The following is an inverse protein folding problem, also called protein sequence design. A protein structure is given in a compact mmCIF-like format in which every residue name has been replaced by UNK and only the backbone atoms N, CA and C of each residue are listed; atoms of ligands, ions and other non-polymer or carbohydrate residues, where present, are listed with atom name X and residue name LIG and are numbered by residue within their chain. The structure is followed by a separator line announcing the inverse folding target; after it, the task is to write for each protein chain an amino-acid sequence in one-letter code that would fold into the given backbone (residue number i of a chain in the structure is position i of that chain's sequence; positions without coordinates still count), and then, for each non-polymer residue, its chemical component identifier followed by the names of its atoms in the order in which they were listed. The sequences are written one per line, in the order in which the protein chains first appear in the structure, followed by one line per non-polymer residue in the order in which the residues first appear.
data_IF_899437521035
#
_entry.id   IF_899437521035
#
_cell.length_a   1.000
_cell.length_b   1.000
_cell.length_c   1.000
_cell.angle_alpha   90.00
_cell.angle_beta   90.00
_cell.angle_gamma   90.00
#
_symmetry.space_group_name_H-M   'P 1'
#
loop_
_entity.id
_entity.type
_entity.pdbx_description
1 polymer ?
#
# COMPACT_ATOMS: atom_id res chain seq x y z
N UNK A 1 -36.15 0.10 -29.77
CA UNK A 1 -35.14 -0.15 -28.56
C UNK A 1 -35.67 0.58 -27.17
N UNK A 2 -35.19 -0.11 -26.36
CA UNK A 2 -36.02 0.41 -24.83
C UNK A 2 -35.18 1.57 -24.15
N UNK A 3 -35.84 2.57 -24.17
CA UNK A 3 -35.11 3.66 -23.72
C UNK A 3 -34.66 4.40 -22.36
N UNK A 4 -35.03 2.70 -21.75
CA UNK A 4 -34.01 2.41 -20.22
C UNK A 4 -33.08 2.14 -20.03
N UNK A 5 -32.37 1.90 -21.00
CA UNK A 5 -30.67 1.45 -20.75
C UNK A 5 -29.91 2.32 -21.80
N UNK A 6 -30.45 3.32 -22.50
CA UNK A 6 -29.78 4.55 -23.14
C UNK A 6 -29.53 5.59 -22.82
N UNK A 7 -30.02 5.98 -21.72
CA UNK A 7 -29.51 7.01 -20.45
C UNK A 7 -28.02 6.47 -19.95
N UNK A 8 -28.42 5.06 -19.62
CA UNK A 8 -27.57 4.49 -18.54
C UNK A 8 -26.18 3.86 -19.67
N UNK A 9 -26.47 4.19 -20.73
CA UNK A 9 -25.27 3.76 -21.94
C UNK A 9 -24.52 5.32 -21.84
N UNK A 10 -25.54 6.51 -22.21
CA UNK A 10 -24.90 7.84 -21.81
C UNK A 10 -23.85 8.24 -20.97
N UNK A 11 -24.52 7.70 -20.19
CA UNK A 11 -23.80 7.81 -18.34
C UNK A 11 -22.37 7.37 -18.60
N UNK A 12 -22.33 5.83 -18.43
CA UNK A 12 -21.11 5.18 -18.84
C UNK A 12 -20.29 5.82 -19.84
N UNK A 13 -20.75 5.68 -20.86
CA UNK A 13 -19.23 6.42 -22.19
C UNK A 13 -18.47 7.73 -21.84
N UNK A 14 -20.02 8.41 -21.15
CA UNK A 14 -19.00 10.13 -20.74
C UNK A 14 -18.56 9.62 -19.14
N UNK A 15 -18.71 8.95 -18.07
CA UNK A 15 -18.14 8.29 -17.26
C UNK A 15 -16.86 7.98 -17.30
N UNK A 16 -17.13 7.26 -18.40
CA UNK A 16 -15.15 6.31 -18.79
C UNK A 16 -14.39 7.50 -19.73
N UNK A 17 -15.08 8.28 -20.25
CA UNK A 17 -14.31 9.86 -20.77
C UNK A 17 -13.73 10.25 -20.06
N UNK A 18 -14.61 10.64 -18.62
CA UNK A 18 -14.05 11.34 -17.89
C UNK A 18 -12.85 10.89 -16.77
N UNK A 19 -12.95 9.70 -16.62
CA UNK A 19 -12.24 8.66 -15.71
C UNK A 19 -11.03 8.45 -16.42
N UNK A 20 -10.92 8.25 -17.85
CA UNK A 20 -9.87 7.76 -18.52
C UNK A 20 -8.81 9.13 -18.60
N UNK A 21 -10.12 10.56 -18.06
CA UNK A 21 -9.01 11.67 -18.71
C UNK A 21 -9.23 12.03 -20.25
N UNK A 22 -9.97 11.72 -20.95
CA UNK A 22 -10.20 11.76 -22.36
C UNK A 22 -10.86 13.42 -22.25
N UNK A 23 -11.77 13.42 -21.06
CA UNK A 23 -12.25 14.65 -21.04
C UNK A 23 -11.64 15.14 -19.87
N UNK A 24 -10.95 16.77 -19.72
CA UNK A 24 -10.07 17.11 -19.20
C UNK A 24 -11.58 17.93 -17.86
N UNK A 25 -10.85 18.12 -16.83
CA UNK A 25 -11.80 18.89 -15.81
C UNK A 25 -11.96 20.63 -16.11
N UNK A 26 -13.22 21.04 -16.41
CA UNK A 26 -13.32 22.37 -16.37
C UNK A 26 -14.23 22.02 -17.96
N UNK A 27 -13.73 21.19 -18.61
CA UNK A 27 -13.70 21.60 -20.46
C UNK A 27 -15.55 21.09 -20.48
N UNK A 28 -16.00 21.63 -21.35
CA UNK A 28 -17.49 21.55 -21.58
C UNK A 28 -18.01 20.13 -22.47
N UNK A 29 -18.77 19.87 -22.05
CA UNK A 29 -19.82 18.54 -22.33
C UNK A 29 -20.95 18.92 -23.93
N UNK A 30 -20.86 18.18 -24.32
CA UNK A 30 -21.76 18.15 -25.90
C UNK A 30 -23.11 19.04 -25.06
N UNK A 31 -23.91 19.41 -25.74
CA UNK A 31 -24.91 20.09 -25.34
C UNK A 31 -26.39 19.25 -25.26
N UNK A 32 -27.57 19.54 -24.47
CA UNK A 32 -28.20 18.32 -24.75
C UNK A 32 -28.64 17.96 -26.01
N UNK A 33 -29.13 19.03 -26.73
CA UNK A 33 -29.31 18.99 -28.25
C UNK A 33 -28.22 18.08 -29.28
N UNK A 34 -27.09 18.34 -28.90
CA UNK A 34 -25.66 17.65 -29.27
C UNK A 34 -26.02 16.41 -29.40
N UNK A 35 -26.01 15.95 -27.80
CA UNK A 35 -26.37 14.62 -27.69
C UNK A 35 -27.44 13.75 -28.13
N UNK A 36 -28.68 14.11 -27.94
CA UNK A 36 -29.68 13.86 -28.97
C UNK A 36 -29.26 13.23 -30.50
N UNK A 37 -28.63 14.12 -31.27
CA UNK A 37 -28.80 13.85 -32.38
C UNK A 37 -27.62 12.78 -32.30
N UNK A 38 -26.22 12.72 -31.73
CA UNK A 38 -25.22 12.06 -31.71
C UNK A 38 -25.50 10.35 -30.95
N UNK A 39 -26.75 10.27 -30.15
CA UNK A 39 -27.08 9.20 -29.30
C UNK A 39 -28.58 8.68 -30.24
N UNK A 40 -28.81 9.51 -31.06
CA UNK A 40 -30.33 9.39 -31.54
C UNK A 40 -31.65 8.81 -30.57
N UNK A 41 -31.15 9.98 -29.93
CA UNK A 41 -32.14 9.49 -28.80
C UNK A 41 -33.04 11.36 -28.16
N UNK A 42 -34.30 10.85 -27.03
CA UNK A 42 -34.96 12.00 -26.73
C UNK A 42 -34.23 12.53 -25.39
N UNK A 43 -34.36 14.07 -25.53
CA UNK A 43 -34.31 15.37 -24.71
C UNK A 43 -34.12 14.32 -23.21
N UNK A 44 -34.85 13.90 -22.47
CA UNK A 44 -35.36 13.46 -21.21
C UNK A 44 -34.39 12.06 -21.06
N UNK A 45 -33.63 11.53 -22.26
CA UNK A 45 -32.95 10.44 -22.05
C UNK A 45 -31.60 11.44 -21.36
N UNK A 46 -30.73 11.78 -22.35
CA UNK A 46 -29.82 12.57 -22.05
C UNK A 46 -29.94 13.77 -20.92
N UNK A 47 -30.53 14.31 -20.82
CA UNK A 47 -31.42 14.81 -19.63
C UNK A 47 -30.71 14.02 -18.05
N UNK A 48 -31.50 12.50 -17.99
CA UNK A 48 -31.33 11.69 -16.98
C UNK A 48 -29.83 11.26 -16.73
N UNK A 49 -29.16 11.44 -18.04
CA UNK A 49 -27.67 10.85 -17.92
C UNK A 49 -27.20 11.99 -17.15
N UNK A 50 -26.99 13.27 -17.58
CA UNK A 50 -26.46 14.30 -16.95
C UNK A 50 -26.58 14.00 -15.59
N UNK A 51 -28.34 13.91 -15.18
CA UNK A 51 -28.26 14.23 -13.75
C UNK A 51 -27.57 13.12 -12.61
N UNK A 52 -27.51 11.80 -13.59
CA UNK A 52 -26.73 11.09 -12.21
C UNK A 52 -25.07 11.58 -12.81
N UNK A 53 -24.86 11.77 -14.20
CA UNK A 53 -23.12 12.31 -13.47
C UNK A 53 -23.05 13.41 -12.96
N UNK A 54 -23.87 14.57 -12.36
CA UNK A 54 -23.71 15.78 -11.62
C UNK A 54 -24.14 15.08 -10.50
N UNK A 55 -24.81 14.13 -10.03
CA UNK A 55 -25.42 13.35 -8.51
C UNK A 55 -24.17 12.65 -8.00
N UNK A 56 -23.24 12.57 -9.00
CA UNK A 56 -22.03 11.42 -9.28
C UNK A 56 -20.78 12.62 -8.68
N UNK A 57 -20.78 13.80 -8.92
CA UNK A 57 -19.90 14.82 -8.76
C UNK A 57 -18.82 14.45 -10.10
N UNK A 58 -19.58 14.00 -11.20
CA UNK A 58 -18.43 14.01 -12.37
C UNK A 58 -18.74 15.59 -13.02
N UNK A 59 -19.93 15.36 -13.56
CA UNK A 59 -19.98 17.07 -14.24
C UNK A 59 -20.81 18.32 -13.07
N UNK A 60 -21.04 19.52 -13.86
CA UNK A 60 -21.31 20.49 -12.91
C UNK A 60 -22.06 21.20 -14.54
N UNK A 61 -23.24 21.68 -14.04
CA UNK A 61 -24.01 22.52 -15.08
C UNK A 61 -23.69 24.21 -14.08
N UNK A 62 -23.62 24.88 -15.11
CA UNK A 62 -23.27 26.40 -15.25
C UNK A 62 -24.65 26.86 -15.66
N UNK A 63 -25.23 27.69 -15.26
CA UNK A 63 -26.62 28.82 -15.76
C UNK A 63 -26.00 29.80 -17.29
N UNK A 64 -26.57 29.65 -18.17
CA UNK A 64 -25.72 30.28 -19.33
C UNK A 64 -24.32 30.06 -20.44
N UNK A 65 -23.55 28.62 -19.53
CA UNK A 65 -22.22 28.26 -19.70
C UNK A 65 -22.38 26.94 -20.11
N UNK A 66 -23.73 26.35 -20.06
CA UNK A 66 -23.58 24.94 -19.80
C UNK A 66 -22.51 24.16 -19.04
N UNK A 67 -23.21 22.77 -19.26
CA UNK A 67 -22.60 21.64 -18.64
C UNK A 67 -20.82 21.91 -18.88
N UNK A 68 -19.76 21.12 -17.73
CA UNK A 68 -18.96 21.17 -17.36
C UNK A 68 -18.20 20.11 -16.78
N UNK A 69 -17.31 19.27 -17.33
CA UNK A 69 -16.62 18.67 -16.18
C UNK A 69 -16.61 19.08 -15.07
N UNK A 70 -16.13 18.32 -14.01
CA UNK A 70 -15.94 18.99 -12.49
C UNK A 70 -14.43 19.13 -12.22
N UNK A 71 -14.33 20.56 -11.86
CA UNK A 71 -12.73 20.67 -11.84
C UNK A 71 -12.37 20.33 -10.19
N UNK A 72 -11.48 19.93 -9.89
CA UNK A 72 -10.66 19.86 -8.57
C UNK A 72 -10.49 20.72 -7.44
N UNK A 73 -10.58 21.81 -8.34
CA UNK A 73 -10.01 22.93 -6.77
C UNK A 73 -11.28 23.01 -5.52
N UNK A 74 -12.26 22.85 -5.97
CA UNK A 74 -13.43 23.37 -4.99
C UNK A 74 -13.60 22.30 -4.11
N UNK A 75 -12.70 21.32 -3.40
CA UNK A 75 -12.65 20.34 -2.89
C UNK A 75 -12.02 20.32 -1.43
N UNK A 76 -11.58 21.69 -1.19
CA UNK A 76 -11.15 22.23 0.35
C UNK A 76 -12.17 22.67 1.29
N UNK A 77 -13.01 23.05 0.27
CA UNK A 77 -14.51 24.01 1.41
C UNK A 77 -15.15 22.86 1.82
N UNK A 78 -15.25 21.48 0.94
CA UNK A 78 -16.48 20.60 1.67
C UNK A 78 -15.30 19.38 2.13
N UNK A 79 -14.95 19.64 2.54
CA UNK A 79 -13.94 18.40 3.53
C UNK A 79 -14.97 17.92 4.47
N UNK A 80 -15.61 18.90 5.16
CA UNK A 80 -16.41 17.83 6.25
C UNK A 80 -17.58 17.12 5.79
N UNK A 81 -18.59 17.64 4.77
CA UNK A 81 -19.37 16.97 4.25
C UNK A 81 -19.47 15.73 3.11
N UNK A 82 -18.18 16.01 2.42
CA UNK A 82 -17.72 14.78 1.82
C UNK A 82 -17.56 13.87 2.27
N UNK A 83 -16.14 14.39 3.72
CA UNK A 83 -16.37 12.92 4.97
C UNK A 83 -17.69 12.27 5.57
N UNK A 84 -18.73 13.45 6.12
CA UNK A 84 -19.42 12.69 6.16
C UNK A 84 -20.83 12.01 5.39
N UNK A 85 -20.34 12.36 3.94
CA UNK A 85 -21.48 11.95 3.04
C UNK A 85 -20.75 10.23 3.00
N UNK A 86 -19.47 10.65 2.59
CA UNK A 86 -18.67 8.97 2.51
C UNK A 86 -18.52 7.74 4.07
N UNK A 87 -18.89 8.51 4.82
CA UNK A 87 -18.98 7.84 5.80
C UNK A 87 -20.43 7.13 6.43
N UNK A 88 -21.52 7.77 5.95
CA UNK A 88 -22.94 7.97 5.97
C UNK A 88 -23.01 6.58 4.56
N UNK A 89 -22.30 6.73 3.64
CA UNK A 89 -22.61 5.52 2.95
C UNK A 89 -22.18 4.25 3.08
N UNK A 90 -20.67 4.26 3.68
CA UNK A 90 -20.25 2.92 4.28
C UNK A 90 -20.56 2.57 4.92
N UNK A 91 -21.33 2.96 6.07
CA UNK A 91 -22.40 2.62 7.33
C UNK A 91 -23.65 2.42 6.81
N UNK A 92 -24.18 3.01 5.94
CA UNK A 92 -25.49 1.99 5.40
C UNK A 92 -25.02 0.75 4.12
N UNK A 93 -23.68 1.27 3.52
CA UNK A 93 -23.54 -0.23 2.84
C UNK A 93 -23.20 -1.56 4.04
N UNK A 94 -22.29 -1.24 5.37
CA UNK A 94 -22.33 -1.71 6.18
C UNK A 94 -23.46 -2.50 6.92
N UNK A 95 -24.61 -1.55 7.03
CA UNK A 95 -25.88 -2.19 7.57
C UNK A 95 -26.74 -2.80 6.49
N UNK A 96 -26.59 -3.05 5.48
CA UNK A 96 -27.57 -3.69 4.29
C UNK A 96 -26.88 -4.83 4.29
N UNK A 97 -25.25 -5.16 4.01
CA UNK A 97 -24.65 -6.13 4.66
C UNK A 97 -24.80 -7.22 5.72
N UNK A 98 -24.56 -6.61 6.45
CA UNK A 98 -25.00 -7.21 8.30
C UNK A 98 -26.58 -7.96 7.94
N UNK A 99 -27.04 -7.01 7.27
CA UNK A 99 -29.06 -7.79 7.43
C UNK A 99 -29.10 -8.25 6.37
N UNK A 100 -27.88 -8.44 5.15
CA UNK A 100 -27.96 -9.73 4.46
C UNK A 100 -27.29 -11.09 4.76
N UNK A 101 -26.95 -11.03 6.47
CA UNK A 101 -26.26 -12.05 6.58
C UNK A 101 -24.90 -12.24 6.40
N UNK A 102 -24.13 -11.12 6.06
CA UNK A 102 -22.77 -11.25 5.62
C UNK A 102 -21.52 -10.82 7.00
N UNK A 103 -20.84 -11.80 7.47
CA UNK A 103 -19.92 -11.26 8.78
C UNK A 103 -19.07 -9.95 8.24
N UNK A 104 -18.70 -9.25 9.28
CA UNK A 104 -17.50 -8.42 9.18
C UNK A 104 -16.15 -8.60 8.29
N UNK A 105 -15.68 -9.84 8.59
CA UNK A 105 -14.85 -10.43 7.89
C UNK A 105 -14.72 -10.47 6.27
N UNK A 106 -15.64 -11.37 6.10
CA UNK A 106 -16.09 -11.36 4.46
C UNK A 106 -16.43 -10.17 3.75
N UNK A 107 -17.18 -9.10 4.44
CA UNK A 107 -17.20 -7.51 3.61
C UNK A 107 -16.31 -7.19 4.30
N UNK A 108 -15.14 -7.30 4.68
CA UNK A 108 -13.92 -6.62 4.83
C UNK A 108 -13.06 -7.08 3.85
N UNK A 109 -12.83 -8.21 3.62
CA UNK A 109 -12.27 -8.67 2.48
C UNK A 109 -12.61 -8.26 0.93
N UNK A 110 -14.24 -8.63 0.76
CA UNK A 110 -14.74 -8.25 -0.44
C UNK A 110 -14.40 -6.93 -0.50
N UNK A 111 -14.86 -5.92 0.60
CA UNK A 111 -14.24 -4.66 0.32
C UNK A 111 -12.67 -4.44 -0.25
N UNK A 112 -11.91 -5.33 0.49
CA UNK A 112 -10.05 -4.93 -0.15
C UNK A 112 -10.07 -5.66 -1.53
N UNK A 113 -10.68 -6.68 -1.77
CA UNK A 113 -10.47 -7.48 -3.43
C UNK A 113 -11.38 -6.49 -4.30
N UNK A 114 -12.49 -5.71 -4.00
CA UNK A 114 -12.97 -4.90 -4.87
C UNK A 114 -12.11 -3.78 -4.80
N UNK A 115 -11.36 -2.58 -3.76
CA UNK A 115 -10.61 -2.00 -3.94
C UNK A 115 -9.34 -2.31 -5.06
N UNK A 116 -9.03 -3.58 -4.91
CA UNK A 116 -7.23 -3.96 -5.24
C UNK A 116 -8.02 -4.35 -6.88
N UNK A 117 -9.33 -4.45 -7.17
CA UNK A 117 -9.69 -4.49 -8.54
C UNK A 117 -9.64 -3.36 -9.13
N UNK A 118 -10.29 -2.69 -8.36
CA UNK A 118 -10.26 -0.60 -8.84
C UNK A 118 -8.62 -0.32 -9.10
N UNK A 119 -7.84 -0.84 -8.55
CA UNK A 119 -6.48 -0.39 -8.49
C UNK A 119 -5.74 -0.47 -9.45
N UNK A 120 -5.99 -2.01 -10.11
CA UNK A 120 -5.60 -3.04 -11.12
C UNK A 120 -5.94 -1.89 -12.32
N UNK A 121 -7.41 -1.66 -12.64
CA UNK A 121 -8.20 -0.85 -13.59
C UNK A 121 -7.67 0.57 -13.83
N UNK A 122 -7.41 0.77 -12.60
CA UNK A 122 -6.99 2.44 -12.88
C UNK A 122 -5.37 2.66 -13.21
N UNK A 123 -4.94 1.09 -13.25
CA UNK A 123 -3.25 0.68 -13.59
C UNK A 123 -2.93 0.28 -15.04
N UNK A 124 -4.27 0.05 -15.62
CA UNK A 124 -3.85 -0.36 -17.08
C UNK A 124 -4.12 1.34 -18.07
N UNK A 125 -4.64 2.27 -17.05
CA UNK A 125 -4.65 3.59 -18.49
C UNK A 125 -4.02 4.37 -18.43
N UNK A 126 -2.66 4.36 -17.10
CA UNK A 126 -1.12 5.26 -17.32
C UNK A 126 -0.20 4.42 -17.62
N UNK A 127 0.28 4.70 -19.08
CA UNK A 127 1.30 4.66 -19.71
C UNK A 127 2.43 5.51 -19.13
N UNK A 128 3.75 5.55 -19.08
CA UNK A 128 4.63 6.47 -19.09
C UNK A 128 4.56 7.88 -18.36
N UNK A 129 4.49 8.32 -16.68
CA UNK A 129 4.53 9.54 -16.36
C UNK A 129 5.98 9.35 -15.74
N UNK A 130 6.79 10.20 -16.89
CA UNK A 130 8.21 10.93 -16.74
C UNK A 130 8.54 11.26 -14.88
N UNK A 131 7.71 11.57 -14.33
CA UNK A 131 7.55 11.81 -12.86
C UNK A 131 6.83 11.12 -12.02
N UNK A 132 6.53 9.72 -12.05
CA UNK A 132 5.66 9.03 -10.91
C UNK A 132 7.02 7.76 -10.75
N UNK A 133 7.50 7.66 -9.54
CA UNK A 133 8.09 6.42 -8.95
C UNK A 133 7.14 5.56 -8.66
N UNK A 134 7.34 3.91 -9.13
CA UNK A 134 6.56 3.26 -8.72
C UNK A 134 7.25 1.91 -7.63
N UNK A 135 6.90 2.04 -6.30
CA UNK A 135 7.41 1.39 -5.21
C UNK A 135 6.36 0.16 -5.33
N UNK A 136 7.07 -0.98 -5.48
CA UNK A 136 6.34 -2.07 -4.86
C UNK A 136 7.58 -3.36 -3.81
N UNK A 137 6.90 -3.91 -2.98
CA UNK A 137 7.08 -4.41 -2.01
C UNK A 137 6.78 -4.63 -0.17
N UNK A 138 7.71 -4.76 0.53
CA UNK A 138 7.30 -5.17 1.58
C UNK A 138 6.79 -3.64 2.47
N UNK A 139 5.54 -3.84 3.41
CA UNK A 139 4.99 -2.68 3.92
C UNK A 139 5.89 -2.47 4.89
N UNK A 140 5.88 -1.35 5.15
CA UNK A 140 7.01 -0.32 5.73
C UNK A 140 6.70 0.81 6.26
N UNK A 141 7.10 1.19 7.98
CA UNK A 141 6.50 2.74 7.83
C UNK A 141 7.00 3.48 7.48
N UNK A 142 8.69 3.65 7.15
CA UNK A 142 9.27 4.69 7.00
C UNK A 142 9.11 4.73 4.85
N UNK A 143 8.61 3.88 4.55
CA UNK A 143 8.20 3.90 3.27
C UNK A 143 6.25 4.84 2.60
N UNK A 144 5.37 4.40 4.20
CA UNK A 144 4.63 4.85 4.42
C UNK A 144 4.81 6.44 4.65
N UNK A 145 5.55 6.89 5.41
CA UNK A 145 6.13 8.56 5.97
C UNK A 145 6.56 8.72 4.80
N UNK A 146 7.51 8.68 4.05
CA UNK A 146 8.42 9.11 2.80
C UNK A 146 7.16 9.48 1.53
N UNK A 147 6.23 8.45 1.54
CA UNK A 147 5.17 8.43 0.34
C UNK A 147 4.07 9.52 0.91
N UNK A 148 4.09 9.94 2.68
CA UNK A 148 2.73 11.07 2.44
C UNK A 148 3.55 12.62 2.35
N UNK A 149 5.01 12.47 2.53
CA UNK A 149 5.73 13.80 2.56
C UNK A 149 6.42 14.02 1.23
N UNK A 150 6.08 13.00 0.07
CA UNK A 150 6.88 13.03 -0.83
C UNK A 150 6.93 14.26 -1.70
N UNK A 151 5.45 15.05 -1.81
CA UNK A 151 5.63 16.24 -2.18
C UNK A 151 6.55 17.74 -2.17
N UNK A 152 6.33 17.42 -0.78
CA UNK A 152 7.57 18.13 0.25
C UNK A 152 9.04 17.53 -0.43
N UNK A 153 9.38 16.61 -0.01
CA UNK A 153 10.56 15.89 -0.62
C UNK A 153 11.25 15.97 -1.93
N UNK A 154 10.71 15.97 -2.55
CA UNK A 154 10.67 16.35 -3.96
C UNK A 154 8.85 16.41 -5.29
N UNK A 155 8.96 17.67 -4.72
CA UNK A 155 8.14 18.19 -5.61
C UNK A 155 8.07 18.10 -7.15
N UNK A 156 8.44 17.98 -8.18
CA UNK A 156 8.83 17.90 -9.26
C UNK A 156 7.82 16.14 -9.41
N UNK A 157 7.98 15.04 -8.48
CA UNK A 157 7.83 13.94 -9.05
C UNK A 157 6.54 13.04 -7.71
N UNK A 158 5.95 12.34 -8.23
CA UNK A 158 5.39 11.36 -7.05
C UNK A 158 5.53 10.12 -6.86
N UNK A 159 5.82 9.39 -5.89
CA UNK A 159 5.33 7.96 -5.32
C UNK A 159 4.13 7.24 -5.33
N UNK A 160 4.01 6.17 -6.09
CA UNK A 160 3.05 5.25 -6.11
C UNK A 160 3.40 3.97 -5.38
N UNK A 161 2.30 3.53 -4.32
CA UNK A 161 2.80 2.55 -3.82
C UNK A 161 2.03 1.20 -3.79
N UNK A 162 2.68 -0.21 -4.21
CA UNK A 162 2.25 -1.11 -3.79
C UNK A 162 2.53 -1.96 -3.12
N UNK A 163 1.94 -2.67 -2.24
CA UNK A 163 2.28 -3.32 -1.17
C UNK A 163 2.50 -5.02 -1.46
N UNK A 164 3.22 -6.29 -1.77
CA UNK A 164 3.05 -7.04 -1.78
C UNK A 164 4.21 -7.87 -1.04
N UNK A 165 4.85 -7.60 0.10
CA UNK A 165 5.89 -8.20 0.72
C UNK A 165 7.11 -8.23 -0.01
N UNK A 166 8.58 -8.77 0.41
CA UNK A 166 9.82 -8.76 -0.66
C UNK A 166 9.50 -9.29 -1.23
N UNK A 167 9.52 -10.42 -1.71
CA UNK A 167 9.65 -11.42 -2.52
C UNK A 167 8.82 -10.59 -3.66
N UNK A 168 7.39 -10.52 -3.46
CA UNK A 168 6.23 -9.99 -4.58
C UNK A 168 7.17 -8.84 -5.01
N UNK A 169 7.61 -7.52 -4.46
CA UNK A 169 8.45 -6.38 -4.85
C UNK A 169 9.73 -6.69 -6.09
N UNK A 170 10.50 -7.78 -5.20
CA UNK A 170 11.49 -8.29 -6.95
C UNK A 170 10.51 -8.68 -7.87
N UNK A 171 9.68 -9.54 -7.78
CA UNK A 171 8.71 -10.08 -9.33
C UNK A 171 8.34 -8.56 -9.96
N UNK A 172 7.90 -7.82 -9.23
CA UNK A 172 6.78 -6.52 -9.65
C UNK A 172 8.26 -5.50 -10.60
N UNK A 173 9.65 -6.51 -10.29
CA UNK A 173 10.90 -5.54 -10.40
C UNK A 173 11.35 -6.36 -11.89
N UNK A 174 11.09 -7.50 -11.69
CA UNK A 174 11.38 -8.37 -12.56
C UNK A 174 10.31 -8.39 -14.03
N UNK A 175 9.49 -8.08 -14.11
CA UNK A 175 8.09 -8.12 -14.49
C UNK A 175 7.71 -6.36 -15.52
N UNK A 176 9.03 -5.61 -15.02
CA UNK A 176 9.09 -4.25 -15.02
C UNK A 176 7.31 -3.23 -14.57
N UNK A 177 6.93 -3.98 -13.74
CA UNK A 177 5.98 -3.37 -13.05
C UNK A 177 6.46 -2.41 -11.91
N UNK A 178 7.36 -2.28 -11.32
CA UNK A 178 7.98 -1.38 -10.73
C UNK A 178 9.35 -0.92 -10.80
N UNK A 179 9.68 0.18 -10.39
CA UNK A 179 11.00 0.50 -10.49
C UNK A 179 11.80 0.52 -9.44
N UNK A 180 11.48 0.57 -7.97
CA UNK A 180 11.93 0.57 -6.77
C UNK A 180 11.06 -0.54 -6.12
N UNK A 181 11.90 -1.60 -5.67
CA UNK A 181 11.40 -3.17 -4.47
C UNK A 181 12.19 -2.65 -3.33
N UNK A 182 11.17 -2.19 -2.33
CA UNK A 182 11.33 -2.12 -0.76
C UNK A 182 11.79 -4.09 -0.22
N UNK A 183 13.04 -4.42 0.08
CA UNK A 183 13.07 -6.02 0.35
C UNK A 183 14.09 -5.89 1.67
N UNK A 184 13.95 -6.78 2.35
CA UNK A 184 14.92 -7.05 3.40
C UNK A 184 14.78 -8.87 3.95
N UNK A 185 14.93 -9.56 2.80
CA UNK A 185 14.71 -11.26 2.82
C UNK A 185 15.81 -11.85 3.28
N UNK A 186 15.65 -12.13 4.30
CA UNK A 186 17.01 -13.38 4.93
C UNK A 186 17.67 -14.55 4.27
N UNK A 187 18.96 -14.29 3.92
CA UNK A 187 19.16 -15.71 3.70
C UNK A 187 20.10 -16.38 4.38
N UNK A 188 20.23 -17.29 4.65
CA UNK A 188 20.59 -18.64 6.01
C UNK A 188 21.79 -18.62 5.57
N UNK A 189 22.48 -19.32 4.03
CA UNK A 189 23.22 -19.82 3.79
C UNK A 189 24.71 -18.87 3.61
N UNK A 190 24.28 -17.44 2.99
CA UNK A 190 25.33 -16.55 2.69
C UNK A 190 25.01 -15.61 4.03
N UNK A 191 24.60 -15.61 5.16
CA UNK A 191 24.11 -14.66 6.47
C UNK A 191 24.20 -13.46 5.77
N UNK A 192 23.21 -12.70 4.87
CA UNK A 192 23.12 -12.07 3.76
C UNK A 192 21.37 -11.63 4.01
N UNK A 193 20.78 -10.04 3.97
CA UNK A 193 19.82 -9.87 3.17
C UNK A 193 19.85 -9.81 1.91
N UNK A 194 18.62 -9.89 0.95
CA UNK A 194 18.19 -9.58 -0.36
C UNK A 194 18.92 -10.52 -1.56
N UNK A 195 20.85 -10.37 -1.53
CA UNK A 195 21.58 -10.49 -2.66
C UNK A 195 21.13 -11.79 -3.21
N UNK A 196 21.09 -13.09 -2.24
CA UNK A 196 20.53 -14.06 -3.24
C UNK A 196 19.53 -14.65 -3.93
N UNK A 197 17.70 -13.78 -2.92
CA UNK A 197 16.92 -13.87 -3.85
C UNK A 197 17.29 -12.85 -5.18
N UNK A 198 17.88 -11.66 -5.08
CA UNK A 198 18.32 -10.65 -6.04
C UNK A 198 18.48 -11.84 -7.60
N UNK A 199 19.61 -11.81 -7.40
CA UNK A 199 20.60 -12.59 -8.06
C UNK A 199 19.67 -14.21 -8.92
N UNK A 200 18.69 -14.53 -8.10
CA UNK A 200 17.67 -15.75 -8.51
C UNK A 200 16.61 -15.11 -9.76
N UNK A 201 16.23 -14.08 -9.26
CA UNK A 201 15.31 -13.15 -9.64
C UNK A 201 15.62 -12.15 -10.64
N UNK A 202 17.02 -11.51 -10.95
CA UNK A 202 17.04 -10.36 -11.77
C UNK A 202 18.23 -11.11 -12.44
N UNK A 203 18.60 -12.40 -12.86
CA UNK A 203 19.86 -12.73 -12.96
C UNK A 203 20.63 -11.90 -14.49
N UNK A 204 21.65 -12.05 -14.20
CA UNK A 204 22.80 -10.93 -14.68
C UNK A 204 22.15 -9.57 -14.99
N UNK A 205 21.65 -9.08 -14.13
CA UNK A 205 20.89 -7.73 -14.05
C UNK A 205 21.85 -6.61 -13.28
N UNK A 206 22.82 -5.60 -13.55
CA UNK A 206 23.41 -4.70 -12.44
C UNK A 206 22.17 -4.30 -11.98
N UNK A 207 22.34 -4.52 -10.45
CA UNK A 207 21.00 -4.23 -9.82
C UNK A 207 21.87 -3.23 -8.01
N UNK A 208 21.40 -1.83 -7.72
CA UNK A 208 21.86 -1.70 -6.68
C UNK A 208 20.85 -2.00 -5.75
N UNK A 209 21.50 -1.80 -4.25
CA UNK A 209 21.09 -1.71 -3.18
C UNK A 209 21.21 -1.11 -2.24
N UNK A 210 19.82 -0.12 -2.13
CA UNK A 210 20.31 1.45 -1.05
C UNK A 210 19.82 0.82 0.30
N UNK A 211 20.23 0.98 0.69
CA UNK A 211 19.78 0.73 2.22
C UNK A 211 18.82 2.21 2.82
N UNK A 212 18.08 1.23 3.36
CA UNK A 212 16.99 2.56 3.76
C UNK A 212 16.98 2.79 4.98
N UNK A 213 17.08 1.51 5.88
CA UNK A 213 17.73 1.51 7.60
C UNK A 213 18.10 0.05 8.00
N UNK A 214 18.35 -0.03 8.97
CA UNK A 214 17.84 -1.15 10.01
C UNK A 214 17.06 -0.83 10.89
N UNK A 215 16.40 -1.96 11.38
CA UNK A 215 15.41 -1.95 11.81
C UNK A 215 15.26 -3.09 12.93
N UNK A 216 14.94 -2.63 14.31
CA UNK A 216 15.21 -4.03 15.48
C UNK A 216 13.47 -4.75 15.35
N UNK A 217 14.16 -5.86 14.87
CA UNK A 217 12.75 -6.95 14.51
C UNK A 217 12.49 -8.13 16.22
N UNK A 218 12.13 -8.17 16.65
CA UNK A 218 11.66 -8.88 17.87
C UNK A 218 10.03 -9.12 18.16
N UNK A 219 10.10 -10.10 19.12
CA UNK A 219 8.83 -10.22 19.90
C UNK A 219 7.57 -8.76 20.78
N UNK A 220 6.76 -8.75 19.84
CA UNK A 220 5.55 -7.71 20.35
C UNK A 220 5.17 -7.84 21.55
N UNK A 221 5.13 -7.73 22.83
CA UNK A 221 4.36 -8.29 24.09
C UNK A 221 3.20 -7.31 24.80
N UNK A 222 2.51 -7.66 25.37
CA UNK A 222 1.82 -6.83 26.54
C UNK A 222 3.18 -6.01 27.10
N UNK A 223 2.41 -4.82 27.80
CA UNK A 223 3.44 -3.85 28.34
C UNK A 223 3.57 -4.77 29.76
N UNK A 224 4.99 -4.49 29.86
CA UNK A 224 5.47 -5.28 31.47
C UNK A 224 6.32 -6.63 31.09
N UNK A 225 5.60 -7.46 30.24
CA UNK A 225 5.53 -8.48 29.33
C UNK A 225 5.34 -9.96 30.54
N UNK A 226 4.35 -9.59 31.03
CA UNK A 226 3.68 -10.33 32.08
C UNK A 226 4.09 -12.05 31.87
N UNK A 227 4.28 -12.71 30.67
CA UNK A 227 4.70 -14.09 30.78
C UNK A 227 6.36 -14.13 30.98
N UNK A 228 7.20 -13.26 30.75
CA UNK A 228 8.54 -13.40 31.22
C UNK A 228 8.78 -13.60 30.13
N UNK A 229 8.42 -13.56 28.76
CA UNK A 229 9.06 -13.63 27.53
C UNK A 229 10.75 -13.75 27.23
N UNK A 230 11.67 -14.13 26.94
CA UNK A 230 12.65 -13.76 26.69
C UNK A 230 13.20 -14.13 24.86
N UNK A 231 12.49 -14.85 24.17
CA UNK A 231 13.03 -15.38 22.97
C UNK A 231 12.04 -16.36 22.26
N UNK A 232 12.99 -16.60 21.34
CA UNK A 232 12.08 -17.50 20.60
C UNK A 232 11.92 -18.85 21.16
N UNK A 233 12.31 -19.73 22.24
CA UNK A 233 12.59 -20.73 22.69
C UNK A 233 11.14 -20.51 23.50
N UNK A 234 10.61 -19.43 24.24
CA UNK A 234 9.37 -19.13 24.88
C UNK A 234 8.30 -19.64 24.20
N UNK A 235 8.12 -19.29 22.40
CA UNK A 235 7.00 -19.76 21.88
C UNK A 235 6.51 -21.09 21.95
N UNK A 236 7.06 -22.08 21.99
CA UNK A 236 6.28 -23.34 22.60
C UNK A 236 5.59 -23.57 23.88
N UNK A 237 5.57 -22.63 24.91
CA UNK A 237 5.03 -22.84 26.07
C UNK A 237 3.74 -22.51 26.12
N UNK A 238 3.03 -23.54 26.88
CA UNK A 238 1.28 -23.69 26.41
C UNK A 238 0.45 -22.37 26.87
N UNK A 239 1.11 -21.48 27.57
CA UNK A 239 0.20 -20.26 27.76
C UNK A 239 0.37 -19.42 25.99
N UNK A 240 1.23 -19.51 25.70
CA UNK A 240 1.94 -18.46 24.52
C UNK A 240 0.31 -18.50 23.40
N UNK A 241 -0.11 -17.48 22.91
CA UNK A 241 -0.72 -17.31 21.73
C UNK A 241 0.20 -16.39 20.71
N UNK A 242 0.05 -16.95 19.95
CA UNK A 242 1.40 -16.35 19.19
C UNK A 242 0.50 -16.05 17.85
N UNK A 243 0.77 -14.71 17.69
CA UNK A 243 0.43 -14.14 15.77
C UNK A 243 1.96 -13.58 14.95
N UNK A 244 1.57 -13.75 13.98
CA UNK A 244 2.35 -13.93 12.65
C UNK A 244 2.43 -13.01 11.87
N UNK A 245 3.40 -13.12 10.71
CA UNK A 245 3.28 -11.98 9.92
C UNK A 245 3.07 -13.23 8.58
N UNK A 246 2.26 -12.89 7.41
CA UNK A 246 1.99 -13.38 6.39
C UNK A 246 3.57 -14.64 5.65
N UNK A 247 3.13 -15.69 5.06
CA UNK A 247 4.27 -16.73 4.43
C UNK A 247 4.71 -15.53 3.23
N UNK A 248 6.12 -15.51 3.11
CA UNK A 248 6.92 -15.00 2.55
C UNK A 248 7.35 -13.50 2.39
N UNK A 249 6.77 -13.09 3.56
CA UNK A 249 7.35 -11.71 4.25
C UNK A 249 8.69 -11.93 4.59
N UNK A 250 9.69 -10.76 4.61
CA UNK A 250 11.06 -11.36 4.38
C UNK A 250 10.89 -11.41 6.49
N UNK A 251 10.14 -10.79 7.22
CA UNK A 251 10.12 -11.20 8.72
C UNK A 251 9.55 -12.98 8.58
N UNK A 252 9.20 -13.27 8.00
CA UNK A 252 8.31 -14.70 8.39
C UNK A 252 10.18 -15.47 7.74
N UNK A 253 10.20 -14.91 6.31
CA UNK A 253 11.34 -15.82 6.24
C UNK A 253 12.56 -15.91 7.17
N UNK A 254 13.16 -14.77 7.67
CA UNK A 254 13.70 -14.69 9.06
C UNK A 254 13.61 -15.84 9.91
N UNK A 255 12.17 -15.60 10.96
CA UNK A 255 11.41 -16.64 11.94
C UNK A 255 11.73 -17.87 11.45
N UNK A 256 11.06 -18.36 10.01
CA UNK A 256 11.47 -19.71 9.76
C UNK A 256 12.49 -20.57 9.36
N UNK A 257 13.73 -19.77 9.15
CA UNK A 257 14.96 -20.00 9.43
C UNK A 257 15.98 -20.04 10.79
N UNK A 258 15.45 -18.84 12.08
CA UNK A 258 15.92 -19.30 13.11
C UNK A 258 14.92 -20.02 14.24
N UNK A 259 13.96 -20.43 13.82
CA UNK A 259 13.35 -21.59 14.49
C UNK A 259 13.83 -23.05 13.64
N UNK A 260 14.28 -22.94 12.51
CA UNK A 260 14.74 -24.12 12.45
C UNK A 260 16.54 -24.35 12.38
N UNK A 261 17.44 -23.54 12.87
CA UNK A 261 18.69 -23.01 13.37
C UNK A 261 18.27 -23.92 14.58
N UNK A 262 17.35 -23.26 15.70
CA UNK A 262 17.15 -23.37 17.43
C UNK A 262 15.81 -24.46 17.54
N UNK A 263 16.41 -25.69 15.96
CA UNK A 263 15.42 -26.84 16.10
C UNK A 263 13.83 -26.83 16.95
N UNK A 264 13.04 -25.86 17.05
CA UNK A 264 11.73 -25.46 17.20
C UNK A 264 10.99 -25.63 16.38
N UNK A 265 10.32 -27.03 16.39
CA UNK A 265 9.28 -27.49 15.48
C UNK A 265 7.97 -26.31 15.53
N UNK A 266 7.60 -25.75 14.23
CA UNK A 266 5.94 -24.53 14.59
C UNK A 266 5.18 -25.26 14.34
N UNK A 267 4.77 -26.96 14.61
CA UNK A 267 3.98 -27.37 14.88
C UNK A 267 3.69 -27.39 16.73
N UNK A 268 4.68 -26.85 17.07
CA UNK A 268 4.52 -26.92 18.39
C UNK A 268 4.15 -25.47 19.15
N UNK A 269 3.70 -24.75 18.09
CA UNK A 269 3.97 -23.00 18.56
C UNK A 269 2.22 -22.96 17.84
N UNK A 270 1.68 -22.59 19.18
CA UNK A 270 0.35 -22.38 18.89
C UNK A 270 -0.25 -21.19 18.41
N UNK A 271 -0.66 -20.58 17.06
CA UNK A 271 -1.19 -19.50 16.73
C UNK A 271 -0.12 -19.51 15.93
N UNK A 272 0.74 -20.03 15.28
CA UNK A 272 2.24 -19.96 14.05
C UNK A 272 1.17 -19.77 12.70
N UNK A 273 0.36 -20.19 12.35
CA UNK A 273 -1.07 -19.79 11.38
C UNK A 273 -1.62 -18.65 11.15
N UNK A 274 -1.39 -18.02 12.47
CA UNK A 274 -2.02 -16.86 12.46
C UNK A 274 -1.71 -15.61 12.11
N UNK A 275 -1.96 -15.43 10.58
CA UNK A 275 -1.11 -14.63 9.61
C UNK A 275 -1.77 -13.34 9.59
N UNK A 276 -0.76 -12.29 9.88
CA UNK A 276 -1.29 -10.32 9.63
C UNK A 276 -0.23 -10.11 8.43
N UNK A 277 -1.14 -8.97 7.67
CA UNK A 277 -0.51 -8.70 6.51
C UNK A 277 0.70 -7.35 7.12
N UNK A 278 0.36 -6.96 7.91
CA UNK A 278 1.51 -5.45 8.61
C UNK A 278 1.54 -5.90 9.92
N UNK A 279 2.56 -4.87 10.28
CA UNK A 279 3.23 -5.42 11.68
C UNK A 279 2.55 -4.15 12.66
N UNK A 280 1.55 -3.51 12.48
CA UNK A 280 0.61 -2.98 12.71
C UNK A 280 -0.76 -3.88 13.18
N UNK A 281 -1.15 -4.60 12.48
CA UNK A 281 -1.76 -5.62 12.38
C UNK A 281 -1.43 -6.74 13.79
N UNK A 282 -0.41 -7.19 13.55
CA UNK A 282 -0.43 -8.17 14.58
C UNK A 282 0.15 -7.45 15.95
N UNK A 283 0.50 -5.93 16.24
CA UNK A 283 0.79 -4.82 17.67
C UNK A 283 -0.85 -5.02 18.31
N UNK A 284 -2.08 -4.45 17.08
CA UNK A 284 -3.49 -4.45 16.98
C UNK A 284 -4.22 -6.41 17.98
N UNK A 285 -3.27 -7.04 17.32
CA UNK A 285 -4.23 -8.05 17.34
C UNK A 285 -4.08 -8.43 19.48
N UNK A 286 -2.62 -8.61 19.58
CA UNK A 286 -2.02 -8.32 20.85
C UNK A 286 -2.24 -7.21 22.09
N UNK A 287 -3.21 -5.77 21.87
CA UNK A 287 -4.06 -4.78 22.47
C UNK A 287 -5.30 -5.85 22.23
N UNK A 288 -5.99 -6.29 21.60
CA UNK A 288 -7.49 -6.62 21.31
C UNK A 288 -7.46 -8.40 22.31
N UNK A 289 -6.25 -9.26 22.68
CA UNK A 289 -6.32 -9.74 23.57
C UNK A 289 -6.48 -11.36 23.08
N UNK A 290 -6.47 -10.93 21.30
CA UNK A 290 -6.51 -12.33 20.56
C UNK A 290 -5.02 -12.54 20.23
N UNK A 291 -3.98 -12.60 20.59
CA UNK A 291 -2.90 -13.08 20.95
C UNK A 291 -2.10 -12.50 21.78
N UNK A 292 -0.85 -13.19 22.83
CA UNK A 292 -0.29 -12.41 23.85
C UNK A 292 1.23 -12.14 23.30
N UNK A 293 1.78 -12.74 22.24
CA UNK A 293 3.23 -12.09 21.53
C UNK A 293 2.61 -12.27 20.23
N UNK A 294 3.59 -12.12 19.29
CA UNK A 294 3.92 -12.06 18.03
C UNK A 294 5.30 -11.00 17.21
N UNK A 295 5.54 -11.78 16.04
CA UNK A 295 6.44 -11.14 15.74
C UNK A 295 6.33 -9.69 14.57
N UNK A 296 7.24 -8.67 14.78
CA UNK A 296 7.25 -7.93 14.31
C UNK A 296 8.60 -6.59 14.72
N UNK A 297 8.08 -5.59 13.93
CA UNK A 297 8.73 -4.25 14.29
C UNK A 297 8.90 -3.63 15.70
N UNK A 298 9.94 -3.20 16.13
CA UNK A 298 9.53 -2.13 17.87
C UNK A 298 9.01 -1.14 17.08
N UNK A 299 8.97 0.12 16.12
CA UNK A 299 7.72 0.78 15.81
C UNK A 299 6.85 -0.03 16.17
N UNK A 300 5.89 -0.22 15.89
CA UNK A 300 4.56 -1.48 15.59
C UNK A 300 4.40 -1.61 16.93
N UNK A 301 5.21 -2.04 18.01
CA UNK A 301 5.42 -2.45 19.52
C UNK A 301 4.80 -0.52 20.16
N UNK A 302 5.55 0.35 19.53
CA UNK A 302 5.59 1.52 20.22
C UNK A 302 4.14 2.33 19.80
N UNK A 303 4.05 1.99 18.48
CA UNK A 303 2.92 2.55 17.95
C UNK A 303 1.46 2.18 18.86
N UNK A 304 1.33 0.97 20.26
CA UNK A 304 0.31 0.63 20.39
C UNK A 304 0.86 0.36 22.20
N UNK A 305 2.00 1.46 22.70
CA UNK A 305 2.39 1.33 23.82
C UNK A 305 2.58 -0.34 24.48
N UNK A 306 3.03 -0.90 23.91
CA UNK A 306 3.33 -2.53 23.88
C UNK A 306 4.98 -2.64 24.14
N UNK A 307 5.08 -3.72 24.87
CA UNK A 307 6.27 -4.55 25.56
C UNK A 307 7.26 -4.94 23.60
N UNK A 308 8.56 -4.95 24.06
CA UNK A 308 9.12 -5.64 23.24
C UNK A 308 10.03 -6.37 23.52
N UNK A 309 10.79 -7.46 23.07
CA UNK A 309 11.98 -8.43 23.23
C UNK A 309 12.52 -8.53 21.86
N UNK A 310 14.07 -7.52 22.12
CA UNK A 310 14.16 -7.85 20.57
C UNK A 310 15.14 -9.42 20.40
N UNK A 311 15.41 -9.34 19.29
CA UNK A 311 15.45 -10.44 18.51
C UNK A 311 16.97 -10.43 17.46
N UNK A 312 16.43 -9.31 16.60
CA UNK A 312 18.06 -8.88 15.71
C UNK A 312 17.98 -7.77 15.38
N UNK A 313 18.56 -7.19 14.20
CA UNK A 313 18.67 -5.89 13.48
C UNK A 313 18.40 -6.85 11.78
N UNK A 314 17.18 -5.71 11.34
CA UNK A 314 16.82 -6.36 9.99
C UNK A 314 17.15 -5.05 9.42
N UNK A 315 17.59 -5.61 8.16
CA UNK A 315 18.38 -4.67 7.15
C UNK A 315 17.44 -4.23 5.46
N UNK A 316 16.78 -3.08 5.83
CA UNK A 316 15.67 -3.10 5.04
C UNK A 316 16.25 -2.31 3.53
N UNK A 317 16.58 -2.68 2.12
CA UNK A 317 16.82 -2.21 1.34
C UNK A 317 15.80 -1.79 0.32
N UNK A 318 16.48 -0.87 -0.69
CA UNK A 318 15.70 -0.57 -2.21
C UNK A 318 16.42 -1.14 -3.57
N UNK A 319 15.88 -2.17 -3.60
CA UNK A 319 16.48 -2.99 -4.95
C UNK A 319 16.14 -2.03 -5.87
N UNK A 320 17.11 -1.38 -7.11
CA UNK A 320 16.91 -0.84 -7.92
C UNK A 320 17.95 -1.38 -9.16
N UNK A 321 17.50 -1.78 -10.04
CA UNK A 321 17.71 -2.08 -11.35
C UNK A 321 18.83 -0.84 -11.95
N UNK A 322 20.22 -1.05 -12.73
CA UNK A 322 20.75 0.09 -12.85
C UNK A 322 20.26 0.74 -13.88
N UNK A 323 19.66 1.09 -14.70
CA UNK A 323 18.65 1.06 -15.71
C UNK A 323 17.88 2.10 -15.76
N UNK A 324 17.28 2.18 -14.43
CA UNK A 324 16.24 2.31 -13.28
C UNK A 324 16.89 3.51 -12.56
N UNK A 325 18.05 3.16 -12.33
CA UNK A 325 18.97 4.20 -11.29
C UNK A 325 19.42 5.79 -12.01
N UNK A 326 19.47 5.22 -13.20
CA UNK A 326 19.88 6.53 -13.76
C UNK A 326 18.82 7.43 -14.39
N UNK A 327 17.59 6.88 -14.49
CA UNK A 327 16.48 7.82 -14.60
C UNK A 327 16.40 9.59 -13.48
N UNK A 328 16.14 10.77 -13.50
CA UNK A 328 16.35 11.57 -12.95
C UNK A 328 15.42 11.59 -11.59
N UNK A 329 14.32 11.07 -11.53
CA UNK A 329 13.07 10.75 -10.37
C UNK A 329 14.19 9.97 -9.63
N UNK A 330 14.65 8.73 -9.86
CA UNK A 330 15.22 7.77 -8.82
C UNK A 330 16.34 8.27 -8.14
N UNK A 331 17.42 9.60 -9.14
CA UNK A 331 18.61 9.66 -8.40
C UNK A 331 18.33 10.95 -7.74
N UNK A 332 17.24 11.59 -8.11
CA UNK A 332 16.92 12.53 -6.69
C UNK A 332 16.64 12.33 -5.60
N UNK A 333 15.82 11.11 -5.69
CA UNK A 333 15.05 10.39 -4.38
C UNK A 333 16.57 9.62 -3.94
N UNK A 334 17.06 9.04 -4.70
CA UNK A 334 18.10 8.38 -3.76
C UNK A 334 19.30 9.57 -2.99
N UNK A 335 19.35 10.51 -3.54
CA UNK A 335 20.20 11.90 -3.46
C UNK A 335 19.96 12.31 -1.93
N UNK A 336 18.32 12.46 -2.30
CA UNK A 336 18.18 13.24 -0.56
C UNK A 336 18.40 11.88 0.12
N UNK A 337 17.97 10.94 -0.10
CA UNK A 337 17.99 9.83 1.38
C UNK A 337 19.55 9.83 1.69
N UNK A 338 20.42 10.44 1.36
CA UNK A 338 21.95 10.54 1.81
C UNK A 338 21.60 12.14 2.37
N UNK A 339 20.54 12.71 2.23
CA UNK A 339 20.63 13.60 3.14
C UNK A 339 20.62 13.59 4.98
N UNK A 340 20.83 14.78 5.59
CA UNK A 340 20.60 14.41 7.44
C UNK A 340 19.34 15.10 7.24
N UNK A 341 18.61 15.34 6.42
CA UNK A 341 16.93 15.50 6.93
C UNK A 341 16.32 14.23 6.52
N UNK A 342 16.68 13.45 5.55
CA UNK A 342 16.73 12.07 5.44
C UNK A 342 16.51 10.95 6.58
N UNK A 343 18.18 11.17 7.00
CA UNK A 343 18.31 10.68 8.20
C UNK A 343 17.68 10.67 9.78
N UNK A 344 17.47 11.77 9.42
CA UNK A 344 16.88 12.56 11.10
C UNK A 344 15.27 11.81 10.50
N UNK A 345 14.41 12.07 9.19
CA UNK A 345 13.34 11.31 9.58
C UNK A 345 13.09 10.04 10.02
N UNK A 346 14.28 9.17 9.64
CA UNK A 346 14.22 7.54 9.39
C UNK A 346 14.51 7.25 11.22
N UNK A 347 15.46 7.82 11.86
CA UNK A 347 15.94 7.90 13.44
C UNK A 347 14.43 8.82 13.88
N UNK A 348 14.01 9.32 13.52
CA UNK A 348 12.56 9.58 14.25
C UNK A 348 11.47 8.60 14.67
N UNK A 349 12.06 7.24 13.67
CA UNK A 349 10.69 6.20 13.76
C UNK A 349 11.43 5.50 14.97
N UNK A 350 10.99 5.20 16.14
CA UNK A 350 11.82 4.58 16.94
C UNK A 350 12.00 3.06 16.89
N UNK A 351 13.17 2.47 16.85
CA UNK A 351 13.36 1.16 16.24
C UNK A 351 14.29 1.30 15.12
N UNK A 352 14.22 2.36 14.28
CA UNK A 352 15.39 2.05 13.04
C UNK A 352 16.51 3.21 13.21
N UNK A 353 17.49 2.77 12.62
CA UNK A 353 18.54 3.31 12.91
C UNK A 353 19.35 3.51 11.31
N UNK A 354 19.65 5.31 11.17
CA UNK A 354 19.62 5.12 9.79
C UNK A 354 21.68 5.84 9.41
N UNK A 355 22.31 5.37 10.31
CA UNK A 355 23.63 5.42 10.29
C UNK A 355 24.00 4.98 8.24
N UNK A 356 23.29 4.21 7.79
CA UNK A 356 23.89 3.33 6.77
C UNK A 356 22.79 4.06 5.63
N UNK A 357 21.57 4.28 5.74
CA UNK A 357 20.56 5.25 4.84
C UNK A 357 21.26 5.71 3.83
N UNK A 358 21.15 5.28 2.87
CA UNK A 358 21.46 5.67 1.21
C UNK A 358 22.46 5.36 0.90
N UNK A 359 23.25 4.76 1.73
CA UNK A 359 24.71 3.54 1.47
C UNK A 359 23.77 2.39 0.41
N UNK A 360 24.99 2.67 -0.73
CA UNK A 360 24.97 1.78 -1.93
C UNK A 360 25.49 0.51 -1.89
N UNK A 361 25.19 -0.36 -2.23
CA UNK A 361 26.04 -1.86 -2.47
C UNK A 361 25.20 -2.45 -3.69
N UNK A 362 26.26 -3.21 -4.67
CA UNK A 362 26.24 -3.76 -6.14
C UNK A 362 26.18 -4.86 -6.03
N UNK A 363 25.44 -5.64 -7.05
CA UNK A 363 25.33 -6.91 -7.39
C UNK A 363 25.31 -6.54 -9.34
N UNK A 364 26.72 -7.40 -10.18
CA UNK A 364 26.89 -6.84 -10.76
C UNK A 364 26.42 -8.40 -12.21
#
# INVERSE_FOLDING_TARGET
MDETYLYQQIAETLRKEILAGTRKPGEKLPTVRNMTTFWNCTAGTVQRAYKILAKQGLIQSRPGQGTHVATVPELKEIMPLRRATLFNRTENFLLESISAGYSQNEIELAMRMALDRWRVVKKEIQSTQENVIRYAGSNDIAIAWISAHFSEILPSFQLSLQFGGSLGGLIALAEGKADIAGSHLWDEVSQDYNIPYIERILPGKKTALVTLAQRQLGLIVPRENPLNISGLHDLVRPEIRFVNRQSGSGTRVWLDSRLHDLSIPTGLIQGYNNDKFTHTDVARSIVDDHANTGIGLKAAANAFDLGFVDLTSECFELVIPFEILQQPAVKDFIAWLATQEAHNAIDAIEGYDASQTGQIRWIN
#
